data_IF_437769164288
#
_entry.id   IF_437769164288
#
_cell.length_a   1.000
_cell.length_b   1.000
_cell.length_c   1.000
_cell.angle_alpha   90.00
_cell.angle_beta   90.00
_cell.angle_gamma   90.00
#
_symmetry.space_group_name_H-M   'P 1'
#
loop_
_entity.id
_entity.type
_entity.pdbx_description
1 polymer ?
#
# COMPACT_ATOMS: atom_id res chain seq x y z
N UNK A 1 -43.46 98.01 3.68
CA UNK A 1 -44.39 96.74 3.42
C UNK A 1 -44.05 95.34 2.94
N UNK A 2 -43.10 94.77 4.10
CA UNK A 2 -42.68 93.29 3.77
C UNK A 2 -42.58 92.30 4.80
N UNK A 3 -43.85 91.82 5.34
CA UNK A 3 -44.37 91.00 6.68
C UNK A 3 -45.46 89.86 5.88
N UNK A 4 -45.27 89.44 5.12
CA UNK A 4 -46.58 88.62 4.73
C UNK A 4 -45.75 87.14 4.23
N UNK A 5 -44.08 87.16 3.87
CA UNK A 5 -43.88 85.46 4.29
C UNK A 5 -42.93 84.81 4.86
N UNK A 6 -42.89 85.65 6.17
CA UNK A 6 -42.73 84.96 7.37
C UNK A 6 -43.74 84.08 8.47
N UNK A 7 -44.85 84.65 8.20
CA UNK A 7 -45.86 84.04 8.52
C UNK A 7 -46.66 82.29 8.10
N UNK A 8 -45.51 82.03 6.97
CA UNK A 8 -46.49 80.80 6.19
C UNK A 8 -45.65 79.91 6.95
N UNK A 9 -44.56 80.14 8.09
CA UNK A 9 -43.18 79.61 8.50
C UNK A 9 -44.10 78.70 10.17
N UNK A 10 -45.11 79.36 10.50
CA UNK A 10 -45.54 78.87 11.91
C UNK A 10 -47.17 77.86 11.41
N UNK A 11 -47.43 77.57 10.40
CA UNK A 11 -48.34 75.98 10.35
C UNK A 11 -47.56 74.98 10.58
N UNK A 12 -48.23 74.13 11.29
CA UNK A 12 -47.74 72.73 11.56
C UNK A 12 -47.96 71.97 11.18
N UNK A 13 -46.65 71.29 10.26
CA UNK A 13 -46.55 70.09 9.22
C UNK A 13 -47.00 69.32 9.68
N UNK A 14 -47.85 68.97 10.58
CA UNK A 14 -48.67 67.76 11.48
C UNK A 14 -49.71 67.63 10.68
N UNK A 15 -50.40 68.41 10.52
CA UNK A 15 -51.25 68.80 9.49
C UNK A 15 -51.42 67.92 7.95
N UNK A 16 -50.13 68.77 7.64
CA UNK A 16 -50.13 68.51 6.31
C UNK A 16 -49.47 66.78 5.94
N UNK A 17 -48.65 66.40 7.21
CA UNK A 17 -48.94 64.89 7.36
C UNK A 17 -49.67 63.87 7.20
N UNK A 18 -50.80 64.25 7.49
CA UNK A 18 -51.71 63.46 7.72
C UNK A 18 -52.99 63.62 6.89
N UNK A 19 -52.91 64.27 5.75
CA UNK A 19 -53.36 64.22 4.32
C UNK A 19 -52.51 64.16 3.55
N UNK A 20 -51.48 63.46 3.31
CA UNK A 20 -51.23 62.23 2.34
C UNK A 20 -51.74 61.40 2.16
N UNK A 21 -52.76 61.38 1.47
CA UNK A 21 -53.60 60.16 0.55
C UNK A 21 -52.47 58.94 0.63
N UNK A 22 -52.38 58.07 0.79
CA UNK A 22 -51.57 57.07 1.29
C UNK A 22 -50.66 56.97 -0.69
N UNK A 23 -49.54 57.38 -0.61
CA UNK A 23 -49.03 57.59 -2.26
C UNK A 23 -49.20 55.59 -2.55
N UNK A 24 -49.99 55.29 -3.72
CA UNK A 24 -50.52 54.08 -4.04
C UNK A 24 -49.05 53.45 -4.47
N UNK A 25 -48.26 54.21 -5.07
CA UNK A 25 -46.82 53.76 -4.59
C UNK A 25 -46.09 53.02 -3.48
N UNK A 26 -46.47 54.04 -2.30
CA UNK A 26 -45.74 52.96 -1.27
C UNK A 26 -46.62 52.11 -0.82
N UNK A 27 -47.81 51.82 -1.08
CA UNK A 27 -48.69 50.66 -0.75
C UNK A 27 -48.07 49.62 -1.90
N UNK A 28 -47.76 49.88 -2.77
CA UNK A 28 -46.97 48.66 -3.70
C UNK A 28 -45.51 48.49 -3.55
N UNK A 29 -44.74 49.52 -2.90
CA UNK A 29 -43.86 48.61 -2.94
C UNK A 29 -43.48 48.16 -1.49
N UNK A 30 -44.50 48.60 -0.45
CA UNK A 30 -44.72 47.55 0.47
C UNK A 30 -44.83 46.08 0.11
N UNK A 31 -46.18 46.29 -0.70
CA UNK A 31 -46.33 44.47 -1.13
C UNK A 31 -45.12 44.15 -1.95
N UNK A 32 -44.55 44.58 -3.01
CA UNK A 32 -43.75 44.06 -3.63
C UNK A 32 -42.14 43.29 -2.51
N UNK A 33 -41.84 44.31 -1.37
CA UNK A 33 -41.16 43.64 -0.35
C UNK A 33 -41.34 42.58 0.11
N UNK A 34 -42.79 42.31 0.18
CA UNK A 34 -43.37 41.07 1.05
C UNK A 34 -43.51 40.07 0.25
N UNK A 35 -44.07 40.56 -0.95
CA UNK A 35 -44.02 39.05 -2.11
C UNK A 35 -42.69 38.55 -2.03
N UNK A 36 -41.64 39.78 -2.44
CA UNK A 36 -39.94 39.39 -2.92
C UNK A 36 -39.39 38.20 -1.75
N UNK A 37 -40.21 38.36 -0.21
CA UNK A 37 -39.53 37.93 1.08
C UNK A 37 -39.96 36.61 0.78
N UNK A 38 -41.57 36.34 0.82
CA UNK A 38 -42.15 35.17 0.25
C UNK A 38 -41.24 34.07 -0.68
N UNK A 39 -41.28 35.00 -1.96
CA UNK A 39 -40.52 34.13 -3.08
C UNK A 39 -39.30 33.55 -2.31
N UNK A 40 -38.25 34.68 -2.09
CA UNK A 40 -37.29 34.04 -0.91
C UNK A 40 -37.25 33.14 -0.19
N UNK A 41 -38.11 33.07 0.49
CA UNK A 41 -38.49 31.99 1.71
C UNK A 41 -38.58 30.51 0.71
N UNK A 42 -39.71 30.30 -0.10
CA UNK A 42 -40.15 29.54 -0.90
C UNK A 42 -39.02 28.56 -1.83
N UNK A 43 -38.12 29.43 -2.30
CA UNK A 43 -37.10 29.29 -2.81
C UNK A 43 -36.02 28.87 -2.12
N UNK A 44 -35.21 28.92 -0.79
CA UNK A 44 -34.50 28.57 0.29
C UNK A 44 -35.07 27.25 0.74
N UNK A 45 -36.18 26.97 0.55
CA UNK A 45 -36.40 25.23 1.12
C UNK A 45 -36.23 24.06 0.12
N UNK A 46 -36.04 24.64 -1.57
CA UNK A 46 -35.98 23.97 -2.36
C UNK A 46 -34.53 24.44 -3.09
N UNK A 47 -33.63 24.87 -2.52
CA UNK A 47 -32.14 25.64 -2.74
C UNK A 47 -31.42 24.04 -1.76
N UNK A 48 -30.54 22.93 -2.52
CA UNK A 48 -29.83 22.18 -2.31
C UNK A 48 -28.65 22.60 -1.76
N UNK A 49 -28.09 22.85 -0.95
CA UNK A 49 -26.65 23.23 -0.07
C UNK A 49 -25.85 21.64 -0.74
N UNK A 50 -24.69 21.60 -1.43
CA UNK A 50 -23.97 20.67 -1.29
C UNK A 50 -22.90 20.62 -0.38
N UNK A 51 -22.92 20.58 0.42
CA UNK A 51 -21.66 20.30 1.67
C UNK A 51 -20.67 18.93 1.31
N UNK A 52 -19.53 19.96 0.66
CA UNK A 52 -18.62 18.71 0.45
C UNK A 52 -17.73 18.68 1.94
N UNK A 53 -18.10 17.52 2.67
CA UNK A 53 -17.06 17.44 3.67
C UNK A 53 -15.70 16.72 2.73
N UNK A 54 -14.77 17.62 3.26
CA UNK A 54 -13.46 17.01 2.66
C UNK A 54 -12.65 16.10 4.01
N UNK A 55 -12.74 14.58 4.19
CA UNK A 55 -12.07 13.66 4.73
C UNK A 55 -10.27 13.47 3.98
N UNK A 56 -9.60 13.55 4.63
CA UNK A 56 -8.23 12.57 4.57
C UNK A 56 -8.28 11.25 4.72
N UNK A 57 -8.11 10.49 3.09
CA UNK A 57 -7.93 9.26 3.60
C UNK A 57 -6.32 8.79 3.33
N UNK A 58 -5.75 8.22 3.89
CA UNK A 58 -4.79 7.63 3.78
C UNK A 58 -4.98 5.96 3.33
N UNK A 59 -4.35 5.84 2.29
CA UNK A 59 -4.32 4.50 1.71
C UNK A 59 -2.78 3.90 2.31
N UNK A 60 -3.33 2.99 3.47
CA UNK A 60 -2.18 2.25 3.89
C UNK A 60 -1.85 0.82 3.53
N UNK A 61 -1.23 0.14 3.14
CA UNK A 61 -1.12 -1.05 2.80
C UNK A 61 -1.16 -1.98 4.21
N UNK A 62 -2.24 -2.85 3.67
CA UNK A 62 -2.65 -3.77 4.72
C UNK A 62 -1.49 -5.16 5.06
N UNK A 63 -0.45 -4.90 4.42
CA UNK A 63 0.59 -5.93 5.40
C UNK A 63 1.93 -4.79 5.33
N UNK A 64 3.35 -5.31 6.03
CA UNK A 64 4.36 -4.61 6.37
C UNK A 64 4.91 -4.99 4.74
N UNK A 65 6.41 -4.24 3.92
CA UNK A 65 7.02 -4.89 3.23
C UNK A 65 7.64 -5.83 3.85
N UNK A 66 7.64 -7.19 3.20
CA UNK A 66 8.43 -8.54 3.84
C UNK A 66 10.21 -8.56 2.81
N UNK A 67 11.08 -8.02 3.76
CA UNK A 67 12.35 -8.42 3.28
C UNK A 67 12.54 -9.67 2.88
N UNK A 68 12.70 -10.38 2.15
CA UNK A 68 12.60 -11.54 1.76
C UNK A 68 14.38 -11.52 1.54
N UNK A 69 15.29 -11.85 2.96
CA UNK A 69 16.93 -12.24 2.57
C UNK A 69 17.27 -13.79 2.79
N UNK A 70 17.95 -14.13 2.06
CA UNK A 70 18.73 -15.87 2.10
C UNK A 70 19.60 -15.42 2.82
N UNK A 71 19.10 -16.37 3.82
CA UNK A 71 20.39 -16.63 5.39
C UNK A 71 21.64 -17.46 4.75
N UNK A 72 21.47 -17.69 3.52
CA UNK A 72 22.65 -18.92 3.47
C UNK A 72 23.88 -18.36 2.37
N UNK A 73 23.32 -17.00 1.94
CA UNK A 73 24.60 -16.53 1.48
C UNK A 73 24.93 -17.16 -0.18
N UNK A 74 24.79 -16.67 -1.22
CA UNK A 74 24.98 -17.01 -2.54
C UNK A 74 25.36 -16.28 -3.74
N UNK A 75 25.63 -16.68 -4.54
CA UNK A 75 25.72 -15.52 -6.14
C UNK A 75 24.25 -15.93 -6.54
N UNK A 76 23.59 -14.55 -6.69
CA UNK A 76 22.53 -14.73 -7.93
C UNK A 76 22.89 -15.51 -9.11
N UNK A 77 22.27 -16.20 -9.60
CA UNK A 77 22.69 -16.41 -11.27
C UNK A 77 21.21 -15.75 -11.77
N UNK A 78 19.82 -15.82 -11.08
CA UNK A 78 18.93 -15.05 -12.09
C UNK A 78 17.82 -14.71 -11.16
N UNK A 79 17.39 -13.52 -11.53
CA UNK A 79 15.66 -12.85 -10.75
C UNK A 79 14.65 -13.58 -12.17
N UNK A 80 14.08 -14.07 -11.74
CA UNK A 80 12.79 -14.38 -11.86
C UNK A 80 11.38 -13.50 -12.33
N UNK A 81 11.67 -12.41 -11.46
CA UNK A 81 10.41 -11.20 -11.37
C UNK A 81 10.46 -10.03 -11.37
N UNK A 82 10.23 -9.51 -11.69
CA UNK A 82 10.14 -7.81 -12.02
C UNK A 82 9.58 -6.59 -11.06
N UNK A 83 9.73 -5.49 -10.74
CA UNK A 83 8.88 -5.03 -9.91
C UNK A 83 7.51 -4.78 -10.26
N UNK A 84 6.96 -4.92 -9.58
CA UNK A 84 4.74 -4.50 -9.59
C UNK A 84 4.27 -6.15 -9.86
N UNK A 85 5.11 -6.95 -10.21
CA UNK A 85 4.64 -8.40 -10.70
C UNK A 85 3.80 -8.81 -9.36
N UNK A 86 2.70 -9.90 -9.79
CA UNK A 86 2.37 -10.22 -8.78
C UNK A 86 2.73 -11.69 -8.08
N UNK A 87 2.80 -12.25 -7.64
CA UNK A 87 3.48 -13.67 -6.47
C UNK A 87 2.52 -14.16 -5.66
N UNK A 88 2.53 -15.29 -5.82
CA UNK A 88 1.78 -16.26 -4.88
C UNK A 88 3.06 -17.44 -3.59
N UNK A 89 2.51 -17.81 -3.07
CA UNK A 89 3.08 -18.20 -1.82
C UNK A 89 3.80 -19.47 -3.05
N UNK A 90 5.08 -19.90 -2.94
CA UNK A 90 5.86 -20.89 -3.35
C UNK A 90 6.39 -20.87 -4.66
N UNK A 91 5.84 -19.37 -5.19
CA UNK A 91 7.23 -18.94 -6.51
C UNK A 91 8.48 -18.81 -6.01
N UNK A 92 9.48 -19.35 -7.63
CA UNK A 92 10.82 -19.07 -7.35
C UNK A 92 10.81 -17.70 -7.56
N UNK A 93 11.63 -16.79 -6.46
CA UNK A 93 11.80 -15.24 -6.64
C UNK A 93 13.03 -15.21 -7.61
N UNK A 94 13.83 -15.90 -7.15
CA UNK A 94 15.65 -16.03 -7.63
C UNK A 94 15.82 -17.07 -7.09
N UNK A 95 17.52 -17.86 -7.92
CA UNK A 95 17.91 -18.37 -8.38
C UNK A 95 18.94 -18.20 -7.82
N UNK A 96 19.95 -18.61 -7.07
CA UNK A 96 21.32 -18.52 -6.20
C UNK A 96 22.06 -20.01 -7.02
N UNK A 97 22.98 -19.59 -7.49
CA UNK A 97 24.31 -20.42 -8.09
C UNK A 97 25.19 -21.10 -7.16
N UNK A 98 24.66 -22.92 -7.22
CA UNK A 98 25.11 -23.38 -6.05
C UNK A 98 26.28 -24.06 -6.75
N UNK A 99 27.06 -23.88 -7.41
CA UNK A 99 28.05 -24.69 -8.61
C UNK A 99 29.17 -24.82 -6.91
N UNK A 100 29.44 -23.67 -6.58
CA UNK A 100 30.40 -23.97 -5.22
C UNK A 100 30.17 -24.87 -4.40
N UNK A 101 28.91 -24.97 -3.37
CA UNK A 101 28.36 -25.99 -2.50
C UNK A 101 28.11 -27.45 -3.56
N UNK A 102 27.71 -27.11 -4.28
CA UNK A 102 28.02 -28.72 -4.81
C UNK A 102 29.19 -29.05 -5.80
N UNK A 103 30.65 -28.32 -5.51
CA UNK A 103 31.78 -28.78 -5.77
C UNK A 103 32.35 -29.03 -4.44
N UNK A 104 32.22 -28.65 -3.16
CA UNK A 104 32.10 -29.11 -1.89
C UNK A 104 31.44 -30.27 -1.17
N UNK A 105 30.37 -30.40 -1.94
CA UNK A 105 29.45 -31.73 -1.39
C UNK A 105 30.00 -32.66 -2.16
N UNK A 106 30.85 -32.75 -3.61
CA UNK A 106 30.98 -33.77 -4.24
C UNK A 106 32.87 -34.10 -3.49
N UNK A 107 33.56 -33.12 -3.19
CA UNK A 107 34.70 -33.12 -2.73
C UNK A 107 34.32 -33.77 -1.33
N UNK A 108 33.41 -34.08 -0.36
CA UNK A 108 33.08 -34.61 1.21
C UNK A 108 33.03 -35.70 0.87
N UNK A 109 32.09 -35.83 -0.17
CA UNK A 109 31.42 -37.16 -0.94
C UNK A 109 32.84 -38.24 -1.17
N UNK A 110 33.61 -37.88 -1.92
CA UNK A 110 35.01 -38.54 -2.36
C UNK A 110 35.37 -38.99 -1.20
N UNK A 111 35.50 -38.39 -0.32
CA UNK A 111 36.48 -38.36 1.13
C UNK A 111 35.54 -39.51 2.13
N UNK A 112 34.41 -39.29 2.52
CA UNK A 112 33.49 -40.11 2.59
C UNK A 112 34.29 -41.73 2.47
N UNK A 113 33.88 -41.93 0.99
CA UNK A 113 33.95 -43.14 0.68
C UNK A 113 35.50 -43.65 0.24
N UNK A 114 36.26 -43.15 0.59
CA UNK A 114 37.97 -43.27 0.55
C UNK A 114 37.93 -43.60 2.32
N UNK A 115 37.28 -42.80 3.17
CA UNK A 115 37.71 -43.20 4.59
C UNK A 115 36.44 -44.71 4.86
N UNK A 116 35.75 -44.69 4.14
CA UNK A 116 34.83 -45.74 4.41
C UNK A 116 35.13 -47.11 3.65
N UNK A 117 35.92 -47.00 2.48
CA UNK A 117 36.81 -48.42 2.19
C UNK A 117 37.79 -48.48 2.87
N UNK A 118 38.64 -47.16 4.03
CA UNK A 118 39.72 -47.72 4.63
C UNK A 118 39.47 -48.58 5.94
N UNK A 119 38.43 -47.76 6.81
CA UNK A 119 37.83 -48.58 7.48
C UNK A 119 37.60 -50.24 7.57
N UNK A 120 37.00 -50.05 5.82
CA UNK A 120 36.11 -51.75 5.80
C UNK A 120 37.79 -52.69 5.72
N UNK A 121 39.05 -52.31 5.46
CA UNK A 121 40.12 -52.52 4.96
C UNK A 121 40.91 -53.01 6.23
N UNK A 122 40.75 -51.95 7.34
CA UNK A 122 40.91 -51.99 8.66
C UNK A 122 40.51 -53.27 9.15
N UNK A 123 39.24 -53.11 9.43
CA UNK A 123 38.40 -54.42 9.59
C UNK A 123 38.87 -55.60 9.15
N UNK A 124 38.32 -55.75 7.90
CA UNK A 124 39.43 -57.73 7.51
C UNK A 124 40.64 -57.44 8.08
N UNK A 125 41.77 -56.86 7.72
CA UNK A 125 42.99 -56.62 8.68
C UNK A 125 42.84 -57.34 9.95
N UNK A 126 41.93 -56.73 10.68
CA UNK A 126 41.98 -56.67 12.46
C UNK A 126 40.94 -58.54 12.38
N UNK A 127 40.40 -58.54 12.12
CA UNK A 127 39.45 -59.78 11.76
C UNK A 127 40.19 -60.99 11.02
N UNK A 128 41.53 -60.98 10.00
CA UNK A 128 41.61 -61.67 9.55
C UNK A 128 40.69 -62.39 8.42
N UNK A 129 39.84 -61.85 8.01
CA UNK A 129 39.01 -61.95 7.02
C UNK A 129 38.93 -61.52 5.50
N UNK A 130 38.66 -62.40 4.71
CA UNK A 130 38.97 -61.82 3.01
C UNK A 130 38.43 -60.43 2.75
N UNK A 131 38.99 -59.68 2.37
CA UNK A 131 38.11 -58.56 2.12
C UNK A 131 37.08 -58.06 1.24
N UNK A 132 36.43 -57.56 1.43
CA UNK A 132 35.09 -57.63 1.07
C UNK A 132 34.22 -56.25 1.21
N UNK A 133 34.52 -55.44 0.15
CA UNK A 133 34.07 -53.74 0.35
C UNK A 133 32.11 -53.70 0.52
N UNK A 134 31.57 -52.82 1.01
CA UNK A 134 30.40 -52.82 0.68
C UNK A 134 29.72 -52.32 -0.60
N UNK A 135 28.84 -53.09 -0.76
CA UNK A 135 27.97 -52.49 -1.92
C UNK A 135 27.77 -51.07 -2.76
N UNK A 136 27.66 -50.10 -1.36
CA UNK A 136 27.73 -48.74 -1.04
C UNK A 136 29.03 -48.06 -2.03
N UNK A 137 30.23 -48.67 -1.37
CA UNK A 137 31.40 -47.78 -2.12
C UNK A 137 31.88 -48.93 -3.44
N UNK A 138 31.32 -50.45 -3.63
CA UNK A 138 31.87 -51.00 -5.04
C UNK A 138 30.74 -49.48 -6.27
N UNK A 139 29.47 -48.79 -6.33
CA UNK A 139 28.78 -48.26 -6.65
C UNK A 139 28.99 -46.80 -7.03
N UNK A 140 29.31 -46.31 -5.42
CA UNK A 140 29.43 -44.95 -5.57
C UNK A 140 30.69 -44.53 -6.05
N UNK A 141 32.37 -44.76 -5.11
CA UNK A 141 33.31 -44.96 -5.76
C UNK A 141 34.38 -46.41 -6.09
N UNK A 142 34.06 -46.79 -6.90
CA UNK A 142 34.82 -47.93 -7.51
C UNK A 142 36.21 -47.51 -7.50
N UNK A 143 37.06 -46.16 -7.94
CA UNK A 143 38.10 -46.13 -7.45
C UNK A 143 38.63 -46.36 -6.49
N UNK A 144 37.92 -46.09 -4.97
CA UNK A 144 37.97 -45.83 -4.13
C UNK A 144 38.60 -47.08 -3.20
N UNK A 145 37.67 -48.32 -4.06
CA UNK A 145 37.78 -49.84 -3.79
C UNK A 145 39.07 -50.46 -4.60
N UNK A 146 39.21 -50.03 -5.65
CA UNK A 146 40.66 -49.96 -6.69
C UNK A 146 41.99 -49.67 -5.70
N UNK A 147 41.95 -48.71 -5.20
CA UNK A 147 42.69 -47.91 -4.32
C UNK A 147 43.10 -48.48 -3.48
N UNK A 148 42.74 -49.03 -2.38
CA UNK A 148 42.42 -50.10 -1.04
C UNK A 148 42.78 -51.46 -1.72
N UNK A 149 42.72 -52.57 -2.22
CA UNK A 149 42.97 -53.56 -2.80
C UNK A 149 44.95 -53.87 -2.61
#
# INVERSE_FOLDING_TARGET
MSSRQEDLNFMPDVHAAVRRRGNRMAYVLTLLTFVFVIVMGVWSKYALLDEVTRGEGRVIPSRKTQVIQNLEGGIVAEILVREGDIVDRGDILVRIDNSAAQASFRDLQSQYYVLKATVERLEAEQTGQPLKFSDDVLKNAPNAAEDQR
#
